data_IF_843953560970
#
_entry.id   IF_843953560970
#
_cell.length_a   1.000
_cell.length_b   1.000
_cell.length_c   1.000
_cell.angle_alpha   90.00
_cell.angle_beta   90.00
_cell.angle_gamma   90.00
#
_symmetry.space_group_name_H-M   'P 1'
#
loop_
_entity.id
_entity.type
_entity.pdbx_description
1 polymer ?
#
# COMPACT_ATOMS: atom_id res chain seq x y z
N UNK A 1 -11.32 28.24 13.90
CA UNK A 1 -10.94 26.65 14.21
C UNK A 1 -10.04 26.27 14.78
N UNK A 2 -10.01 26.21 16.04
CA UNK A 2 -8.80 26.01 17.09
C UNK A 2 -7.61 25.20 16.66
N UNK A 3 -6.31 24.91 16.92
CA UNK A 3 -5.71 23.99 16.92
C UNK A 3 -5.58 22.32 17.64
N UNK A 4 -6.73 23.05 18.59
CA UNK A 4 -7.42 21.60 19.77
C UNK A 4 -8.43 20.94 18.67
N UNK A 5 -9.34 21.62 18.00
CA UNK A 5 -10.12 21.17 17.49
C UNK A 5 -9.65 19.99 16.29
N UNK A 6 -8.67 20.37 15.38
CA UNK A 6 -8.21 20.03 14.37
C UNK A 6 -7.71 18.85 15.04
N UNK A 7 -6.74 18.55 15.79
CA UNK A 7 -6.71 17.31 16.79
C UNK A 7 -7.17 16.41 16.84
N UNK A 8 -8.50 16.77 17.48
CA UNK A 8 -9.49 15.89 18.35
C UNK A 8 -9.93 15.69 16.83
N UNK A 9 -10.58 16.14 15.87
CA UNK A 9 -10.85 15.62 14.73
C UNK A 9 -10.06 14.66 13.72
N UNK A 10 -8.71 14.95 14.25
CA UNK A 10 -7.80 14.00 13.53
C UNK A 10 -7.87 12.58 14.10
N UNK A 11 -7.63 12.61 15.51
CA UNK A 11 -7.62 11.29 16.23
C UNK A 11 -8.93 10.68 16.37
N UNK A 12 -10.00 11.06 16.32
CA UNK A 12 -11.80 10.94 16.04
C UNK A 12 -11.57 9.94 14.02
N UNK A 13 -10.92 10.37 13.46
CA UNK A 13 -10.31 9.59 12.45
C UNK A 13 -9.47 8.62 12.42
N UNK A 14 -8.40 8.86 12.85
CA UNK A 14 -7.49 8.14 13.13
C UNK A 14 -7.86 6.55 13.92
N UNK A 15 -8.78 6.90 14.81
CA UNK A 15 -9.91 5.87 15.70
C UNK A 15 -10.49 4.86 14.67
N UNK A 16 -11.78 5.68 13.97
CA UNK A 16 -12.19 5.25 13.10
C UNK A 16 -11.88 4.08 12.09
N UNK A 17 -10.79 5.01 11.26
CA UNK A 17 -10.00 3.78 10.42
C UNK A 17 -9.13 2.81 11.22
N UNK A 18 -8.56 2.58 11.88
CA UNK A 18 -8.07 1.94 12.82
C UNK A 18 -9.62 0.67 12.55
N UNK A 19 -10.40 1.17 13.65
CA UNK A 19 -11.58 0.20 14.05
C UNK A 19 -12.12 -0.23 12.73
N UNK A 20 -12.09 0.13 11.21
CA UNK A 20 -12.99 -0.86 10.22
C UNK A 20 -11.28 -1.61 9.75
N UNK A 21 -10.01 -0.86 9.45
CA UNK A 21 -9.32 -1.86 9.28
C UNK A 21 -9.33 -2.80 10.67
N UNK A 22 -8.92 -2.45 11.43
CA UNK A 22 -9.35 -4.65 12.50
C UNK A 22 -10.66 -5.10 11.92
N UNK A 23 -11.57 -4.78 11.86
CA UNK A 23 -12.79 -5.20 11.60
C UNK A 23 -13.01 -5.98 10.28
N UNK A 24 -12.28 -5.12 9.35
CA UNK A 24 -12.00 -5.68 8.07
C UNK A 24 -11.26 -6.73 7.75
N UNK A 25 -9.81 -6.33 8.49
CA UNK A 25 -9.11 -7.56 8.59
C UNK A 25 -9.30 -9.38 9.14
N UNK A 26 -10.07 -8.64 9.99
CA UNK A 26 -10.48 -10.31 11.08
C UNK A 26 -11.31 -10.91 9.84
N UNK A 27 -11.62 -10.56 8.78
CA UNK A 27 -12.59 -11.25 7.80
C UNK A 27 -11.31 -12.12 7.37
N UNK A 28 -11.25 -13.40 6.88
CA UNK A 28 -10.07 -14.05 6.33
C UNK A 28 -9.45 -13.74 4.95
N UNK A 29 -10.62 -13.37 4.21
CA UNK A 29 -10.73 -13.46 2.58
C UNK A 29 -10.16 -12.11 1.66
N UNK A 30 -9.65 -11.40 2.82
CA UNK A 30 -9.21 -9.90 1.72
C UNK A 30 -8.61 -9.52 2.92
N UNK A 31 -7.24 -9.47 3.41
CA UNK A 31 -6.12 -8.79 3.82
C UNK A 31 -6.51 -6.91 3.55
N UNK A 32 -6.43 -5.92 4.12
CA UNK A 32 -6.55 -4.96 3.62
C UNK A 32 -4.99 -4.24 3.73
N UNK A 33 -4.05 -3.20 3.08
CA UNK A 33 -3.05 -3.09 3.09
C UNK A 33 -3.09 -2.03 4.61
N UNK A 34 -1.78 -1.64 5.45
CA UNK A 34 -2.44 -0.43 6.18
C UNK A 34 -2.21 1.02 5.41
N UNK A 35 -1.26 0.89 4.59
CA UNK A 35 -1.00 2.11 3.62
C UNK A 35 -2.04 2.89 3.30
N UNK A 36 -3.26 1.90 3.11
CA UNK A 36 -4.64 2.42 2.65
C UNK A 36 -5.19 3.90 3.27
N UNK A 37 -5.04 3.70 4.75
CA UNK A 37 -5.57 4.40 5.77
C UNK A 37 -4.97 6.29 5.59
N UNK A 38 -3.70 6.45 4.56
CA UNK A 38 -2.98 7.16 4.54
C UNK A 38 -3.68 8.32 3.49
N UNK A 39 -4.53 7.49 3.07
CA UNK A 39 -5.42 8.16 1.86
C UNK A 39 -6.58 9.07 2.38
N UNK A 40 -7.05 8.23 3.91
CA UNK A 40 -8.16 8.93 4.56
C UNK A 40 -7.44 9.99 5.05
N UNK A 41 -5.99 10.17 5.32
CA UNK A 41 -5.54 11.43 6.82
C UNK A 41 -5.33 12.62 5.47
N UNK A 42 -4.64 11.88 4.29
CA UNK A 42 -4.53 12.86 3.31
C UNK A 42 -5.73 13.59 3.03
N UNK A 43 -6.92 13.05 2.71
CA UNK A 43 -8.38 13.34 2.49
C UNK A 43 -9.25 14.86 3.85
N UNK A 44 -8.46 14.00 4.24
CA UNK A 44 -8.63 15.09 6.09
C UNK A 44 -8.40 16.53 5.64
N UNK A 45 -6.98 16.22 5.28
CA UNK A 45 -6.31 17.84 5.59
C UNK A 45 -6.79 18.55 4.52
N UNK A 46 -6.90 18.20 2.83
CA UNK A 46 -7.95 18.57 1.73
C UNK A 46 -9.08 18.98 2.29
N UNK A 47 -9.54 18.26 2.75
CA UNK A 47 -11.19 18.97 3.34
C UNK A 47 -10.95 20.25 4.07
N UNK A 48 -9.76 20.40 5.23
CA UNK A 48 -9.84 21.58 5.95
C UNK A 48 -9.34 22.93 5.12
N UNK A 49 -8.59 22.52 4.28
CA UNK A 49 -8.12 23.40 3.51
C UNK A 49 -9.37 23.81 2.38
N UNK A 50 -9.87 23.19 1.74
CA UNK A 50 -11.04 23.23 0.71
C UNK A 50 -12.67 24.35 2.04
N UNK A 51 -12.44 23.91 2.91
CA UNK A 51 -13.18 24.07 3.94
C UNK A 51 -13.18 25.78 4.35
N UNK A 52 -12.43 25.87 4.93
CA UNK A 52 -11.50 27.45 5.17
C UNK A 52 -11.67 28.31 3.45
N UNK A 53 -10.98 28.10 2.71
CA UNK A 53 -11.05 29.01 1.77
C UNK A 53 -12.22 28.74 0.47
N UNK A 54 -12.69 30.36 0.31
CA UNK A 54 -13.69 29.93 -0.75
C UNK A 54 -13.19 29.44 -1.96
N UNK A 55 -12.40 28.35 -2.25
CA UNK A 55 -12.24 27.77 -3.19
C UNK A 55 -13.60 26.92 -3.66
N UNK A 56 -13.78 27.51 -4.79
CA UNK A 56 -15.14 27.52 -5.74
C UNK A 56 -14.74 26.09 -5.80
N UNK A 57 -16.20 25.35 -6.76
CA UNK A 57 -16.34 23.79 -7.12
C UNK A 57 -15.51 23.63 -8.19
N UNK A 58 -14.61 24.39 -8.23
CA UNK A 58 -13.11 24.55 -8.96
C UNK A 58 -11.94 23.54 -8.73
N UNK A 59 -11.72 23.54 -7.24
CA UNK A 59 -11.03 22.92 -6.70
C UNK A 59 -11.32 21.25 -6.39
N UNK A 60 -12.55 21.05 -6.39
CA UNK A 60 -13.20 20.27 -6.10
C UNK A 60 -13.09 19.29 -7.14
N UNK A 61 -13.83 19.95 -8.21
CA UNK A 61 -13.59 19.40 -10.12
C UNK A 61 -12.41 19.20 -10.40
N UNK A 62 -10.84 19.88 -9.87
CA UNK A 62 -9.14 19.51 -10.23
C UNK A 62 -9.10 18.16 -9.35
N UNK A 63 -9.52 18.15 -8.03
CA UNK A 63 -9.06 16.73 -7.04
C UNK A 63 -9.85 15.73 -8.27
N UNK A 64 -10.80 15.84 -8.49
CA UNK A 64 -12.09 14.76 -9.42
C UNK A 64 -11.23 14.33 -10.81
N UNK A 65 -10.19 15.10 -11.46
CA UNK A 65 -9.71 15.21 -12.69
C UNK A 65 -8.30 14.42 -12.30
N UNK A 66 -7.60 14.70 -11.45
CA UNK A 66 -6.72 13.42 -10.80
C UNK A 66 -6.63 12.52 -10.49
N UNK A 67 -8.23 12.00 -9.74
CA UNK A 67 -8.53 10.91 -9.50
C UNK A 67 -8.89 9.80 -10.86
N UNK A 68 -9.22 10.70 -11.71
CA UNK A 68 -9.76 10.16 -13.14
C UNK A 68 -8.89 9.84 -13.63
N UNK A 69 -7.74 10.47 -13.76
CA UNK A 69 -6.29 10.07 -14.62
C UNK A 69 -5.85 8.86 -13.57
N UNK A 70 -5.37 9.01 -12.32
CA UNK A 70 -5.54 7.90 -11.82
C UNK A 70 -6.07 6.50 -12.05
N UNK A 71 -7.10 6.39 -12.29
CA UNK A 71 -8.11 5.26 -12.78
C UNK A 71 -7.98 4.72 -13.93
N UNK A 72 -7.22 5.46 -15.24
CA UNK A 72 -7.27 5.14 -16.52
C UNK A 72 -6.00 4.55 -16.41
N UNK A 73 -5.04 3.79 -15.65
CA UNK A 73 -3.78 3.20 -16.22
C UNK A 73 -4.05 1.84 -16.08
N UNK A 74 -3.38 1.37 -17.29
CA UNK A 74 -3.87 -0.52 -17.97
C UNK A 74 -2.73 -0.99 -16.86
N UNK A 75 -2.02 -0.70 -15.94
CA UNK A 75 -1.37 -1.70 -15.03
C UNK A 75 -1.48 -1.73 -14.04
N UNK A 76 -1.29 -2.89 -13.00
CA UNK A 76 -1.78 -3.72 -12.19
C UNK A 76 -0.50 -2.62 -11.17
N UNK A 77 -0.79 -1.48 -10.69
CA UNK A 77 0.35 -0.65 -9.59
C UNK A 77 0.19 -1.49 -8.05
N UNK A 78 0.77 -1.40 -7.75
CA UNK A 78 0.78 -1.81 -6.02
C UNK A 78 0.80 -1.25 -4.84
N UNK A 79 0.05 -1.24 -4.09
CA UNK A 79 -1.11 -0.48 -3.32
C UNK A 79 0.12 0.46 -3.16
N UNK A 80 1.19 0.51 -2.82
CA UNK A 80 2.42 1.49 -2.89
C UNK A 80 2.96 2.52 -3.03
N UNK A 81 2.65 2.48 -4.70
CA UNK A 81 2.86 3.20 -5.31
C UNK A 81 1.77 3.91 -5.78
N UNK A 82 0.32 3.56 -5.84
CA UNK A 82 -1.16 4.04 -5.24
C UNK A 82 -1.25 5.25 -4.35
N UNK A 83 -0.75 5.01 -2.96
CA UNK A 83 -0.88 5.44 -1.71
C UNK A 83 -0.03 6.70 -1.86
N UNK A 84 1.38 6.01 -2.70
CA UNK A 84 2.19 7.11 -2.65
C UNK A 84 2.07 8.58 -3.45
N UNK A 85 1.52 8.15 -4.60
CA UNK A 85 0.87 8.89 -5.55
C UNK A 85 -0.11 9.91 -5.21
N UNK A 86 -1.21 9.20 -4.79
CA UNK A 86 -1.88 10.34 -3.95
C UNK A 86 -1.41 11.04 -2.91
N UNK A 87 -0.34 10.85 -1.90
CA UNK A 87 0.17 11.66 -0.98
C UNK A 87 1.04 12.83 -1.76
N UNK A 88 1.50 12.30 -2.51
CA UNK A 88 2.51 13.23 -3.48
C UNK A 88 2.13 14.82 -4.26
N UNK A 89 0.62 14.10 -4.46
CA UNK A 89 -0.18 14.92 -5.12
C UNK A 89 -0.98 15.93 -4.06
N UNK A 90 -1.38 15.05 -3.14
CA UNK A 90 -2.16 15.94 -1.41
C UNK A 90 -0.77 16.48 -1.21
N UNK A 91 -0.05 16.86 -0.67
CA UNK A 91 1.49 17.47 -0.40
C UNK A 91 1.39 18.86 -1.24
N UNK A 92 1.25 18.28 -2.76
CA UNK A 92 1.59 19.61 -3.84
C UNK A 92 0.60 20.55 -3.94
N UNK A 93 -0.64 20.12 -3.55
CA UNK A 93 -2.33 20.80 -3.48
C UNK A 93 -2.38 21.34 -1.83
N UNK A 94 -1.58 20.96 -1.17
CA UNK A 94 -1.67 21.82 0.27
C UNK A 94 -0.95 22.92 0.31
N UNK A 95 0.50 22.96 -0.34
CA UNK A 95 1.34 23.38 -0.41
C UNK A 95 1.32 24.92 -1.34
N UNK A 96 0.51 24.36 -2.61
CA UNK A 96 0.06 24.99 -3.51
C UNK A 96 -1.55 25.90 -3.18
N UNK A 97 -2.33 25.90 -2.00
CA UNK A 97 -3.20 25.96 -1.80
C UNK A 97 -3.49 26.93 -0.35
N UNK A 98 -2.39 27.01 0.46
CA UNK A 98 -2.17 27.34 1.82
C UNK A 98 -1.40 28.58 1.14
N UNK A 99 -2.20 30.00 1.88
CA UNK A 99 -1.08 31.02 1.86
C UNK A 99 0.40 30.99 2.65
N UNK A 100 1.16 31.62 2.15
CA UNK A 100 2.57 31.90 3.26
C UNK A 100 2.33 32.33 4.53
N UNK A 101 1.77 33.07 4.32
CA UNK A 101 1.62 33.34 6.22
C UNK A 101 1.40 32.15 7.19
N UNK A 102 0.67 31.22 6.62
CA UNK A 102 0.57 29.86 7.54
C UNK A 102 1.78 28.71 7.34
N UNK A 103 2.76 29.38 7.19
CA UNK A 103 4.01 28.51 7.45
C UNK A 103 4.04 27.20 8.13
N UNK A 104 4.03 27.70 9.35
CA UNK A 104 3.62 27.32 10.35
C UNK A 104 2.89 25.72 10.39
N UNK A 105 1.55 26.03 10.20
CA UNK A 105 0.41 25.19 10.39
C UNK A 105 0.72 24.23 9.02
N UNK A 106 1.32 24.82 7.28
CA UNK A 106 1.46 24.15 6.61
C UNK A 106 2.99 22.93 7.02
N UNK A 107 3.73 23.40 7.49
CA UNK A 107 5.04 22.51 8.15
C UNK A 107 4.23 21.37 9.03
N UNK A 108 3.63 21.54 10.10
CA UNK A 108 2.84 20.87 11.03
C UNK A 108 1.87 20.02 10.21
N UNK A 109 1.30 20.30 9.06
CA UNK A 109 0.58 19.22 8.16
C UNK A 109 1.36 18.63 7.92
N UNK A 110 2.16 19.29 7.05
CA UNK A 110 3.41 18.34 5.99
C UNK A 110 4.22 16.78 6.75
N UNK A 111 5.01 17.49 8.37
CA UNK A 111 5.63 16.89 9.12
C UNK A 111 4.40 15.37 9.74
N UNK A 112 2.95 15.88 10.21
CA UNK A 112 2.16 15.21 10.34
C UNK A 112 1.84 13.77 9.54
N UNK A 113 1.66 14.21 8.01
CA UNK A 113 1.37 13.48 6.79
C UNK A 113 2.75 12.34 6.98
N UNK A 114 4.09 13.10 7.21
CA UNK A 114 5.24 12.28 6.83
C UNK A 114 5.32 11.25 7.59
N UNK A 115 5.32 11.54 9.45
CA UNK A 115 5.07 10.57 10.38
C UNK A 115 4.13 9.78 10.38
N UNK A 116 2.90 9.38 9.89
CA UNK A 116 1.75 8.99 10.07
C UNK A 116 2.15 7.70 8.71
N UNK A 117 3.03 8.56 7.54
CA UNK A 117 3.58 7.16 6.35
C UNK A 117 4.44 6.64 7.22
N UNK A 118 5.35 6.80 7.65
CA UNK A 118 6.39 6.27 8.45
C UNK A 118 5.84 5.11 9.15
N UNK A 119 4.68 5.94 10.35
CA UNK A 119 4.19 4.45 11.33
C UNK A 119 4.07 3.70 10.27
N UNK A 120 2.98 3.81 9.40
CA UNK A 120 2.08 2.48 8.60
C UNK A 120 3.48 1.83 8.07
N UNK A 121 4.65 2.68 7.43
CA UNK A 121 5.35 1.57 6.37
C UNK A 121 6.04 0.53 7.38
N UNK A 122 6.39 1.17 9.09
CA UNK A 122 7.02 0.75 9.70
C UNK A 122 6.00 -0.65 10.15
N UNK A 123 4.52 -0.29 10.51
CA UNK A 123 3.38 -1.07 10.52
C UNK A 123 3.51 -2.42 9.96
N UNK A 124 3.49 -2.10 8.25
CA UNK A 124 3.27 -3.01 7.13
C UNK A 124 4.52 -3.76 7.62
N UNK A 125 5.91 -3.63 7.16
CA UNK A 125 7.44 -4.27 7.63
C UNK A 125 7.30 -5.41 9.03
N UNK A 126 6.44 -4.79 10.36
CA UNK A 126 6.37 -6.30 10.84
C UNK A 126 4.88 -7.11 11.11
N UNK A 127 4.34 -6.86 9.58
CA UNK A 127 3.40 -7.63 9.44
C UNK A 127 4.18 -8.61 8.52
N UNK A 128 3.82 -10.03 8.64
CA UNK A 128 4.53 -11.46 8.20
C UNK A 128 4.05 -11.80 6.49
N UNK A 129 3.38 -10.49 5.76
CA UNK A 129 3.30 -10.46 4.85
C UNK A 129 4.17 -10.20 3.59
N UNK A 130 5.48 -9.43 4.24
CA UNK A 130 6.77 -8.83 2.93
C UNK A 130 7.76 -9.68 3.78
N UNK A 131 7.83 -10.63 4.07
CA UNK A 131 9.20 -11.61 4.22
C UNK A 131 9.07 -12.85 2.89
N UNK A 132 9.29 -12.02 1.64
CA UNK A 132 9.58 -12.91 0.25
C UNK A 132 10.62 -12.30 -0.02
N UNK A 133 11.45 -11.81 0.98
CA UNK A 133 12.89 -11.15 0.53
C UNK A 133 13.84 -12.64 0.16
N UNK A 134 13.77 -13.52 0.50
CA UNK A 134 13.98 -14.66 0.43
C UNK A 134 13.44 -15.98 -0.62
N UNK A 135 12.30 -16.10 -1.37
CA UNK A 135 11.80 -17.05 -2.10
C UNK A 135 12.63 -16.44 -3.38
N UNK A 136 12.90 -17.58 -4.11
CA UNK A 136 13.15 -17.97 -5.47
C UNK A 136 11.54 -18.28 -5.75
N UNK A 137 11.33 -17.63 -7.15
CA UNK A 137 10.05 -18.45 -7.84
C UNK A 137 10.62 -18.78 -9.00
N UNK A 138 10.23 -20.21 -8.87
CA UNK A 138 10.91 -21.23 -10.10
C UNK A 138 9.39 -22.00 -10.99
N UNK A 139 9.78 -21.49 -12.54
CA UNK A 139 8.91 -21.82 -13.48
C UNK A 139 9.44 -22.90 -13.95
N UNK A 140 8.78 -24.23 -12.98
CA UNK A 140 9.04 -25.82 -13.88
C UNK A 140 7.67 -25.85 -14.30
N UNK A 141 8.39 -27.21 -15.69
CA UNK A 141 7.20 -27.85 -15.98
C UNK A 141 5.98 -28.41 -15.70
N UNK A 142 4.66 -28.75 -15.93
CA UNK A 142 4.30 -29.94 -15.33
C UNK A 142 4.63 -31.27 -14.73
N UNK A 143 5.40 -31.78 -15.55
CA UNK A 143 6.00 -32.71 -15.63
C UNK A 143 6.74 -32.97 -14.19
N UNK A 144 7.21 -31.97 -13.80
CA UNK A 144 7.68 -31.82 -12.33
C UNK A 144 7.20 -32.51 -11.12
N UNK A 145 5.47 -32.27 -11.24
CA UNK A 145 4.66 -33.16 -10.43
C UNK A 145 4.57 -34.80 -10.31
N UNK A 146 5.15 -35.41 -11.44
CA UNK A 146 5.24 -36.50 -11.88
C UNK A 146 6.87 -37.54 -11.23
N UNK A 147 7.70 -36.35 -11.48
CA UNK A 147 8.90 -36.87 -10.60
C UNK A 147 8.84 -37.31 -9.34
N UNK A 148 9.90 -38.16 -8.80
CA UNK A 148 10.14 -39.10 -7.19
C UNK A 148 10.73 -37.72 -6.50
N UNK A 149 10.42 -37.67 -5.50
CA UNK A 149 11.01 -36.67 -3.96
C UNK A 149 12.31 -36.43 -4.40
N UNK A 150 13.25 -37.27 -5.07
CA UNK A 150 14.69 -36.97 -4.66
C UNK A 150 15.14 -36.19 -6.32
N UNK A 151 14.70 -36.56 -7.58
CA UNK A 151 14.66 -36.41 -8.65
C UNK A 151 14.34 -34.78 -8.36
N UNK A 152 13.23 -33.96 -7.49
CA UNK A 152 12.77 -32.87 -7.54
C UNK A 152 13.70 -32.20 -6.98
N UNK A 153 14.08 -32.47 -5.72
CA UNK A 153 15.66 -31.79 -5.33
C UNK A 153 16.72 -31.87 -5.88
N UNK A 154 16.83 -32.66 -6.53
CA UNK A 154 17.94 -32.70 -7.39
C UNK A 154 17.75 -31.41 -8.18
N UNK A 155 16.63 -31.23 -9.18
CA UNK A 155 16.38 -30.20 -10.33
C UNK A 155 16.03 -28.97 -9.67
N UNK A 156 15.47 -28.44 -8.30
CA UNK A 156 15.56 -27.26 -7.73
C UNK A 156 17.18 -27.22 -7.41
N UNK A 157 17.42 -27.94 -6.58
CA UNK A 157 19.45 -27.70 -6.29
C UNK A 157 20.44 -27.58 -7.56
N UNK A 158 20.07 -27.82 -8.61
CA UNK A 158 20.61 -27.56 -10.04
C UNK A 158 20.06 -26.13 -10.20
N UNK A 159 18.91 -25.99 -10.39
CA UNK A 159 17.94 -24.32 -10.56
C UNK A 159 18.50 -23.45 -9.45
N UNK A 160 18.92 -23.55 -7.96
CA UNK A 160 18.61 -22.45 -7.40
C UNK A 160 20.11 -22.52 -6.70
N UNK A 161 21.37 -23.97 -7.32
CA UNK A 161 22.31 -23.51 -5.97
C UNK A 161 22.01 -23.90 -4.54
N UNK A 162 21.15 -24.09 -4.34
CA UNK A 162 20.50 -24.09 -2.68
C UNK A 162 20.89 -26.15 -2.18
N UNK A 163 21.88 -25.62 -1.39
CA UNK A 163 21.96 -27.16 -0.98
C UNK A 163 20.23 -27.55 -0.04
N UNK A 164 20.16 -26.45 1.11
CA UNK A 164 18.64 -26.65 2.24
C UNK A 164 17.78 -25.74 1.35
N UNK A 165 16.52 -26.32 1.47
CA UNK A 165 15.65 -25.54 0.94
C UNK A 165 14.10 -26.05 1.02
N UNK A 166 13.30 -24.94 1.62
CA UNK A 166 11.90 -25.59 1.58
C UNK A 166 11.32 -24.93 0.55
N UNK A 167 10.25 -25.93 -0.30
CA UNK A 167 9.86 -25.27 -1.57
C UNK A 167 7.90 -25.76 -1.08
N UNK A 168 7.10 -24.59 -1.75
CA UNK A 168 5.65 -24.64 -1.89
C UNK A 168 5.36 -24.37 -3.28
N UNK A 169 4.54 -24.94 -3.42
CA UNK A 169 3.41 -24.72 -4.77
C UNK A 169 2.74 -23.40 -4.74
N UNK A 170 2.83 -22.51 -5.40
CA UNK A 170 2.40 -21.27 -5.24
C UNK A 170 1.09 -21.33 -6.51
N UNK A 171 0.88 -21.96 -7.69
CA UNK A 171 0.42 -21.94 -8.74
C UNK A 171 0.27 -23.15 -9.47
N UNK A 172 -0.81 -23.63 -9.96
CA UNK A 172 -0.41 -24.70 -10.99
C UNK A 172 -1.46 -23.87 -12.34
N UNK A 173 -0.98 -23.68 -13.25
CA UNK A 173 -1.66 -23.64 -14.87
C UNK A 173 -1.65 -24.88 -15.67
N UNK A 174 -2.52 -25.29 -15.56
CA UNK A 174 -2.79 -26.39 -16.42
C UNK A 174 -2.87 -25.65 -18.17
N UNK A 175 -3.75 -25.14 -18.22
CA UNK A 175 -3.42 -24.19 -19.45
C UNK A 175 -2.38 -24.05 -20.66
N UNK A 176 -1.19 -23.53 -19.80
CA UNK A 176 -0.26 -23.38 -20.34
C UNK A 176 1.05 -24.35 -19.64
N UNK A 177 0.90 -25.80 -18.70
CA UNK A 177 1.65 -26.35 -18.39
C UNK A 177 2.59 -26.54 -17.41
N UNK A 178 2.03 -25.35 -16.53
CA UNK A 178 3.47 -24.67 -15.58
C UNK A 178 3.48 -24.61 -14.22
N UNK A 179 4.00 -24.59 -13.54
CA UNK A 179 3.83 -25.01 -11.95
C UNK A 179 4.94 -23.97 -11.36
N UNK A 180 4.58 -22.80 -10.80
CA UNK A 180 5.43 -21.80 -9.92
C UNK A 180 5.11 -22.20 -8.74
N UNK A 181 6.83 -22.56 -8.46
CA UNK A 181 7.34 -22.73 -6.81
C UNK A 181 7.84 -21.74 -6.50
N UNK A 182 7.34 -21.97 -5.23
CA UNK A 182 8.23 -20.61 -4.74
C UNK A 182 9.47 -21.67 -3.51
N UNK A 183 10.11 -21.18 -3.48
CA UNK A 183 11.56 -21.92 -2.89
C UNK A 183 12.17 -21.11 -1.82
N UNK A 184 12.18 -21.17 -0.69
CA UNK A 184 12.61 -20.61 0.50
C UNK A 184 14.10 -21.29 1.07
N UNK A 185 14.93 -20.39 1.38
CA UNK A 185 15.86 -21.16 2.23
C UNK A 185 16.15 -20.99 3.71
#
# INVERSE_FOLDING_TARGET
MELQDIFERLLILCISIFTLYYFSNRNRNIRLHPLLGLISVCTFFMSLVFTKAEYSLGAGFGLFAVFSILRFRTETFNIQTIVFLFVSITLSLLDGLLPIENLTILLGINITIVIIYLILNYLEKKSPIVSEKNSIEIISSLDFLQLEEADRRKLLTEKTKLKNFSYSIKTINLNSNIVILKVSA
#
